data_IF_513269154044
#
_entry.id   IF_513269154044
#
_cell.length_a   1.000
_cell.length_b   1.000
_cell.length_c   1.000
_cell.angle_alpha   90.00
_cell.angle_beta   90.00
_cell.angle_gamma   90.00
#
_symmetry.space_group_name_H-M   'P 1'
#
loop_
_entity.id
_entity.type
_entity.pdbx_description
1 polymer ?
#
# COMPACT_ATOMS: atom_id res chain seq x y z
N UNK A 1 28.96 53.86 14.80
CA UNK A 1 28.82 52.13 13.97
C UNK A 1 27.17 51.82 14.02
N UNK A 2 26.98 51.18 13.25
CA UNK A 2 25.64 50.08 12.54
C UNK A 2 25.47 49.19 14.23
N UNK A 3 24.75 48.98 15.03
CA UNK A 3 24.42 47.99 15.76
C UNK A 3 24.41 46.62 15.41
N UNK A 4 25.61 45.71 15.80
CA UNK A 4 24.94 44.31 15.56
C UNK A 4 24.71 43.67 16.20
N UNK A 5 23.49 42.77 15.63
CA UNK A 5 22.66 41.97 16.55
C UNK A 5 23.29 40.31 16.71
N UNK A 6 23.40 40.23 18.16
CA UNK A 6 24.06 38.87 18.34
C UNK A 6 22.94 37.93 18.11
N UNK A 7 22.87 36.47 17.77
CA UNK A 7 21.39 35.41 17.54
C UNK A 7 21.97 34.58 19.34
N UNK A 8 23.33 34.82 19.77
CA UNK A 8 23.93 33.75 20.78
C UNK A 8 23.36 33.77 21.68
N UNK A 9 22.10 34.68 21.92
CA UNK A 9 21.89 35.48 23.11
C UNK A 9 20.05 35.16 23.14
N UNK A 10 19.42 34.76 22.16
CA UNK A 10 18.17 34.52 21.79
C UNK A 10 18.03 32.88 22.50
N UNK A 11 16.76 32.68 22.82
CA UNK A 11 15.87 32.09 23.57
C UNK A 11 15.72 30.90 22.46
N UNK A 12 15.79 29.75 22.68
CA UNK A 12 15.39 28.87 22.15
C UNK A 12 13.52 28.94 21.35
N UNK A 13 13.31 28.53 20.25
CA UNK A 13 11.77 28.72 20.68
C UNK A 13 11.19 29.92 20.15
N UNK A 14 11.69 30.73 20.05
CA UNK A 14 11.25 32.26 20.26
C UNK A 14 11.92 33.05 18.96
N UNK A 15 12.09 32.43 17.88
CA UNK A 15 12.56 32.84 16.17
C UNK A 15 11.52 33.97 15.54
N UNK A 16 10.69 33.49 15.54
CA UNK A 16 9.24 33.88 14.78
C UNK A 16 8.93 35.32 15.47
N UNK A 17 9.40 35.78 16.68
CA UNK A 17 8.79 36.82 17.59
C UNK A 17 9.91 37.94 17.09
N UNK A 18 10.53 37.67 15.77
CA UNK A 18 11.38 38.31 15.15
C UNK A 18 11.38 38.28 13.66
N UNK A 19 11.39 37.29 13.39
CA UNK A 19 11.14 36.11 11.54
C UNK A 19 10.09 36.61 11.36
N UNK A 20 9.13 37.21 11.56
CA UNK A 20 7.80 37.29 11.12
C UNK A 20 7.54 38.05 9.89
N UNK A 21 8.01 38.28 8.89
CA UNK A 21 8.09 39.01 7.58
C UNK A 21 7.81 40.54 7.97
N UNK A 22 7.64 41.13 9.40
CA UNK A 22 7.87 42.15 9.23
C UNK A 22 8.47 43.28 9.81
N UNK A 23 9.09 42.32 11.58
CA UNK A 23 10.37 43.19 12.21
C UNK A 23 11.83 42.44 11.06
N UNK A 24 11.48 41.39 10.85
CA UNK A 24 12.79 40.67 9.89
C UNK A 24 12.06 39.58 9.25
N UNK A 25 13.07 39.34 8.07
CA UNK A 25 12.70 38.31 7.08
C UNK A 25 12.27 37.39 7.67
N UNK A 26 10.99 37.12 7.17
CA UNK A 26 10.70 35.42 7.69
C UNK A 26 10.39 34.59 6.73
N UNK A 27 9.64 33.11 7.33
CA UNK A 27 10.09 31.90 6.01
C UNK A 27 9.66 33.03 4.09
N UNK A 28 10.26 32.69 3.77
CA UNK A 28 10.42 33.03 2.01
C UNK A 28 9.34 32.09 1.41
N UNK A 29 8.33 32.38 0.35
CA UNK A 29 7.50 31.75 -0.58
C UNK A 29 7.76 29.82 -0.96
N UNK A 30 8.97 30.00 -1.03
CA UNK A 30 9.67 28.62 -1.41
C UNK A 30 10.06 27.88 -0.31
N UNK A 31 10.00 28.09 1.55
CA UNK A 31 10.32 27.58 2.20
C UNK A 31 9.37 25.85 2.71
N UNK A 32 9.79 25.58 2.96
CA UNK A 32 9.15 24.39 3.30
C UNK A 32 7.87 24.50 4.27
N UNK A 33 6.74 24.12 3.85
CA UNK A 33 5.17 24.34 5.18
C UNK A 33 5.84 23.40 6.07
N UNK A 34 5.70 24.31 6.95
CA UNK A 34 6.27 23.82 8.78
C UNK A 34 6.21 24.83 9.70
N UNK A 35 5.33 24.50 10.91
CA UNK A 35 5.34 25.72 11.68
C UNK A 35 5.95 25.10 12.99
N UNK A 36 6.96 24.25 13.00
CA UNK A 36 8.05 24.25 13.80
C UNK A 36 8.72 26.35 13.75
N UNK A 37 10.08 26.23 14.92
CA UNK A 37 10.28 27.41 15.06
C UNK A 37 12.02 26.95 14.58
N UNK A 38 12.59 28.12 13.89
CA UNK A 38 13.54 28.07 12.82
C UNK A 38 14.63 27.21 13.30
N UNK A 39 14.90 27.55 14.63
CA UNK A 39 15.90 26.91 15.45
C UNK A 39 16.22 25.52 15.56
N UNK A 40 14.84 24.88 15.06
CA UNK A 40 14.34 23.23 14.93
C UNK A 40 15.36 22.56 14.31
N UNK A 41 15.10 23.41 12.37
CA UNK A 41 15.95 22.67 11.82
C UNK A 41 17.40 23.83 11.04
N UNK A 42 17.21 25.53 11.53
CA UNK A 42 18.71 26.13 11.50
C UNK A 42 19.33 27.02 12.75
N UNK A 43 20.60 26.62 12.89
CA UNK A 43 21.37 26.85 13.84
C UNK A 43 21.85 28.82 13.40
N UNK A 44 21.75 29.61 14.84
CA UNK A 44 22.29 30.70 14.60
C UNK A 44 23.41 31.12 13.93
N UNK A 45 24.19 30.62 13.64
CA UNK A 45 25.55 30.56 12.72
C UNK A 45 25.28 30.48 11.03
N UNK A 46 24.46 29.47 10.94
CA UNK A 46 24.17 29.38 8.98
C UNK A 46 22.64 28.58 9.33
N UNK A 47 22.00 29.00 7.91
CA UNK A 47 20.51 28.73 7.56
C UNK A 47 20.74 27.31 7.03
N UNK A 48 21.92 27.18 6.01
CA UNK A 48 21.74 25.84 5.58
C UNK A 48 23.65 25.42 5.78
N UNK A 49 23.58 24.04 6.00
CA UNK A 49 22.83 23.22 5.95
C UNK A 49 21.94 22.83 7.21
N UNK A 50 20.40 22.72 7.08
CA UNK A 50 19.87 22.39 7.87
C UNK A 50 18.86 21.36 7.99
N UNK A 51 18.82 20.75 9.54
CA UNK A 51 18.04 19.58 9.72
C UNK A 51 17.10 18.96 8.77
N UNK A 52 16.53 18.37 8.72
CA UNK A 52 15.22 17.93 8.75
C UNK A 52 14.39 16.48 9.40
N UNK A 53 13.59 16.67 9.68
CA UNK A 53 12.49 15.76 10.15
C UNK A 53 10.98 15.99 10.03
N UNK A 54 10.51 14.78 8.90
CA UNK A 54 9.21 14.90 8.92
C UNK A 54 8.23 14.99 9.56
N UNK A 55 8.43 14.71 11.18
CA UNK A 55 7.42 15.12 11.97
C UNK A 55 7.21 16.46 12.00
N UNK A 56 8.10 17.24 11.50
CA UNK A 56 7.92 18.67 11.66
C UNK A 56 7.68 19.70 10.53
N UNK A 57 7.59 18.48 9.47
CA UNK A 57 6.39 19.29 8.32
C UNK A 57 4.90 19.05 8.27
N UNK A 58 4.32 20.24 7.75
CA UNK A 58 2.98 19.78 7.49
C UNK A 58 2.41 19.51 5.85
N UNK A 59 1.50 18.99 5.31
CA UNK A 59 1.18 18.80 3.82
C UNK A 59 1.33 17.29 3.72
N UNK A 60 0.94 17.52 2.05
CA UNK A 60 0.79 15.97 1.76
C UNK A 60 2.48 15.36 1.07
N UNK A 61 2.45 14.17 1.01
CA UNK A 61 3.48 14.05 0.62
C UNK A 61 3.89 14.17 -0.41
N UNK A 62 2.97 13.92 -1.39
CA UNK A 62 2.84 14.41 -3.08
C UNK A 62 3.48 15.59 -3.36
N UNK A 63 3.19 16.95 -2.48
CA UNK A 63 3.01 18.07 -2.21
C UNK A 63 4.57 18.72 -2.29
N UNK A 64 5.57 18.03 -2.14
CA UNK A 64 7.04 18.00 -1.55
C UNK A 64 8.12 17.04 -2.56
N UNK A 65 7.11 16.04 -2.42
CA UNK A 65 7.94 14.44 -3.76
C UNK A 65 7.55 15.07 -5.00
N UNK A 66 7.66 15.75 -5.37
CA UNK A 66 7.12 16.11 -6.44
C UNK A 66 7.92 15.94 -7.74
N UNK A 67 9.54 16.18 -7.60
CA UNK A 67 10.69 16.04 -8.45
C UNK A 67 11.03 17.10 -8.50
N UNK A 68 10.59 18.05 -7.72
CA UNK A 68 11.25 19.81 -7.70
C UNK A 68 11.62 19.49 -6.64
N UNK A 69 10.70 20.30 -5.50
CA UNK A 69 11.11 20.20 -3.90
C UNK A 69 11.91 19.33 -3.19
N UNK A 70 11.79 17.72 -3.53
CA UNK A 70 11.96 16.74 -3.25
C UNK A 70 11.83 15.41 -4.19
N UNK A 71 12.53 14.38 -4.02
CA UNK A 71 12.61 13.28 -4.91
C UNK A 71 10.87 13.08 -5.24
N UNK A 72 10.65 12.82 -6.32
CA UNK A 72 9.52 12.09 -6.57
C UNK A 72 9.02 10.80 -6.79
N UNK A 73 7.98 10.27 -7.53
CA UNK A 73 8.22 8.76 -7.82
C UNK A 73 9.63 8.36 -9.21
N UNK A 74 10.19 7.40 -8.38
CA UNK A 74 11.23 6.72 -9.26
C UNK A 74 10.59 5.98 -10.95
N UNK A 75 11.68 6.07 -12.15
CA UNK A 75 11.06 5.19 -12.86
C UNK A 75 10.56 3.95 -12.45
N UNK A 76 9.67 3.22 -12.97
CA UNK A 76 9.55 1.68 -12.28
C UNK A 76 8.55 1.73 -11.40
N UNK A 77 8.05 2.89 -10.64
CA UNK A 77 7.16 3.51 -9.80
C UNK A 77 5.88 3.05 -9.92
N UNK A 78 4.85 2.14 -9.61
CA UNK A 78 3.27 2.05 -10.10
C UNK A 78 2.80 3.51 -9.88
N UNK A 79 1.60 3.45 -11.01
CA UNK A 79 1.08 4.48 -11.61
C UNK A 79 -0.26 4.73 -10.40
N UNK A 80 -0.02 5.46 -9.62
CA UNK A 80 -1.09 5.57 -8.96
C UNK A 80 -1.67 7.03 -8.44
N UNK A 81 -2.70 7.54 -8.01
CA UNK A 81 -3.08 8.93 -7.53
C UNK A 81 -3.13 9.04 -6.33
N UNK A 82 -3.33 7.93 -5.20
CA UNK A 82 -3.12 7.62 -3.75
C UNK A 82 -2.07 8.68 -3.47
N UNK A 83 -1.71 9.09 -1.88
CA UNK A 83 -0.81 9.94 -1.33
C UNK A 83 -0.20 9.02 -1.20
N UNK A 84 1.60 9.10 -0.90
CA UNK A 84 2.46 8.19 0.03
C UNK A 84 2.68 7.27 1.06
N UNK A 85 1.98 8.07 2.03
CA UNK A 85 1.68 7.47 3.09
C UNK A 85 0.14 6.22 3.31
N UNK A 86 -0.05 6.07 1.99
CA UNK A 86 -1.40 4.95 1.71
C UNK A 86 -0.48 3.66 1.97
N UNK A 87 0.75 3.53 1.63
CA UNK A 87 1.70 2.73 1.02
C UNK A 87 2.72 2.81 1.75
N UNK A 88 3.44 3.92 1.79
CA UNK A 88 4.95 4.42 2.93
C UNK A 88 4.64 4.56 3.59
N UNK A 89 5.82 4.89 4.98
CA UNK A 89 5.66 5.78 6.17
C UNK A 89 6.87 6.15 6.02
N UNK A 90 7.19 7.63 6.78
CA UNK A 90 8.83 8.46 7.00
C UNK A 90 9.37 7.73 7.31
N UNK A 91 9.36 6.75 8.37
CA UNK A 91 10.61 5.73 8.57
C UNK A 91 11.30 4.49 8.28
N UNK A 92 9.98 4.22 7.09
CA UNK A 92 9.84 2.88 6.82
C UNK A 92 9.85 3.09 4.87
N UNK A 93 10.65 3.67 4.06
CA UNK A 93 10.29 4.18 2.79
C UNK A 93 10.12 2.28 2.04
N UNK A 94 10.66 1.44 2.51
CA UNK A 94 10.74 0.37 2.07
C UNK A 94 10.99 -1.02 3.33
N UNK A 95 10.51 -2.21 2.94
CA UNK A 95 9.39 -2.65 2.30
C UNK A 95 8.07 -2.30 2.67
N UNK A 96 6.90 -2.14 1.65
CA UNK A 96 6.13 -1.76 2.28
C UNK A 96 5.03 -2.50 3.12
N UNK A 97 3.86 -2.35 4.17
CA UNK A 97 3.25 -3.05 4.53
C UNK A 97 1.57 -2.41 3.77
N UNK A 98 1.67 -3.02 2.72
CA UNK A 98 0.36 -2.85 1.85
C UNK A 98 -0.74 -4.36 2.49
N UNK A 99 -2.05 -3.23 2.78
CA UNK A 99 -3.16 -4.15 2.97
C UNK A 99 -4.30 -3.45 2.50
N UNK A 100 -5.08 -4.20 1.58
CA UNK A 100 -6.08 -4.07 0.79
C UNK A 100 -7.61 -3.54 2.10
N UNK A 101 -7.80 -2.11 1.39
CA UNK A 101 -8.69 -1.45 2.39
C UNK A 101 -10.12 -1.47 1.63
N UNK A 102 -10.28 -2.09 0.06
CA UNK A 102 -11.21 -2.28 -0.93
C UNK A 102 -12.38 -3.42 -0.49
N UNK A 103 -13.15 -3.34 0.19
CA UNK A 103 -13.65 -4.66 0.20
C UNK A 103 -13.54 -6.09 -0.90
N UNK A 104 -13.23 -5.58 -2.58
CA UNK A 104 -13.37 -6.35 -3.58
C UNK A 104 -12.35 -7.22 -3.64
N UNK A 105 -11.23 -7.47 -2.64
CA UNK A 105 -10.50 -8.02 -2.27
C UNK A 105 -10.60 -8.93 -0.68
N UNK A 106 -10.74 -9.97 -0.86
CA UNK A 106 -11.31 -11.01 -0.14
C UNK A 106 -10.11 -11.28 1.05
N UNK A 107 -9.52 -10.38 2.10
CA UNK A 107 -8.60 -10.91 2.95
C UNK A 107 -7.79 -10.65 2.78
N UNK A 108 -6.45 -11.30 3.93
CA UNK A 108 -5.10 -10.84 3.82
C UNK A 108 -4.03 -12.18 3.24
N UNK A 109 -3.43 -12.31 2.28
CA UNK A 109 -2.64 -12.93 1.72
C UNK A 109 -1.49 -12.95 2.88
N UNK A 110 -1.27 -14.43 2.83
CA UNK A 110 -0.20 -14.72 4.15
C UNK A 110 1.40 -14.51 3.67
N UNK A 111 1.64 -14.28 2.39
CA UNK A 111 2.77 -14.05 1.84
C UNK A 111 2.93 -12.28 1.42
N UNK A 112 4.63 -11.53 2.55
CA UNK A 112 4.50 -10.27 1.25
C UNK A 112 4.47 -10.18 -0.35
N UNK A 113 3.30 -9.92 -0.57
CA UNK A 113 3.43 -9.36 -2.26
C UNK A 113 3.88 -8.29 -2.50
N UNK A 114 4.71 -8.74 -3.69
CA UNK A 114 4.95 -7.61 -4.51
C UNK A 114 4.06 -6.75 -5.32
N UNK A 115 3.81 -5.07 -5.34
CA UNK A 115 3.00 -4.76 -6.39
C UNK A 115 2.65 -5.37 -7.68
N UNK A 116 3.65 -5.99 -8.18
CA UNK A 116 3.79 -6.68 -9.44
C UNK A 116 2.85 -8.00 -9.67
N UNK A 117 2.44 -8.62 -8.10
CA UNK A 117 1.99 -9.56 -8.83
C UNK A 117 0.30 -9.32 -8.56
N UNK A 118 -0.06 -8.38 -8.25
CA UNK A 118 -1.51 -8.17 -9.29
C UNK A 118 -1.47 -6.70 -9.88
N UNK A 119 -0.75 -6.58 -10.19
CA UNK A 119 -0.37 -5.10 -11.09
C UNK A 119 0.25 -5.25 -12.25
N UNK A 120 -0.26 -6.41 -13.14
CA UNK A 120 0.68 -6.69 -14.02
C UNK A 120 0.99 -5.48 -15.20
N UNK A 121 0.17 -4.36 -15.38
CA UNK A 121 0.41 -3.02 -15.98
C UNK A 121 0.75 -2.08 -15.03
N UNK A 122 1.11 -0.98 -15.87
CA UNK A 122 1.19 0.22 -15.11
C UNK A 122 0.39 1.32 -14.87
N UNK A 123 -0.52 0.49 -13.77
CA UNK A 123 -2.13 1.24 -14.04
C UNK A 123 -2.48 0.96 -12.86
N UNK A 124 -4.10 1.80 -11.81
CA UNK A 124 -4.04 1.75 -11.00
C UNK A 124 -4.90 0.62 -10.83
N UNK A 125 -5.99 0.06 -11.75
CA UNK A 125 -6.17 -0.97 -11.91
C UNK A 125 -5.43 -1.93 -12.07
N UNK A 126 -6.38 -3.20 -11.03
CA UNK A 126 -5.87 -4.73 -11.04
C UNK A 126 -6.50 -5.29 -12.54
N UNK A 127 -5.50 -5.80 -12.99
CA UNK A 127 -5.73 -6.43 -14.09
C UNK A 127 -5.97 -8.19 -14.03
N UNK A 128 -7.09 -8.47 -14.09
CA UNK A 128 -7.62 -9.82 -13.75
C UNK A 128 -7.25 -10.51 -14.59
N UNK A 129 -6.28 -11.91 -14.83
CA UNK A 129 -5.74 -12.58 -15.89
C UNK A 129 -6.75 -13.49 -16.26
N UNK A 130 -8.16 -13.71 -15.44
CA UNK A 130 -9.66 -14.50 -15.72
C UNK A 130 -10.58 -13.40 -15.66
N UNK A 131 -11.14 -12.07 -16.08
CA UNK A 131 -12.03 -11.02 -15.99
C UNK A 131 -13.08 -11.53 -15.57
N UNK A 132 -13.52 -12.90 -16.01
CA UNK A 132 -15.08 -13.44 -16.19
C UNK A 132 -15.07 -13.69 -14.83
N UNK A 133 -14.20 -14.54 -13.98
CA UNK A 133 -14.22 -14.85 -12.50
C UNK A 133 -14.14 -13.15 -11.64
N UNK A 134 -14.40 -12.17 -11.79
CA UNK A 134 -13.78 -11.17 -11.13
C UNK A 134 -15.33 -11.01 -10.30
N UNK A 135 -15.47 -10.53 -8.95
CA UNK A 135 -13.89 -10.44 -8.32
C UNK A 135 -13.62 -11.81 -7.41
N UNK A 136 -14.06 -12.46 -7.75
CA UNK A 136 -13.56 -13.94 -6.92
C UNK A 136 -11.80 -14.52 -7.18
N UNK A 137 -11.80 -15.62 -6.18
CA UNK A 137 -10.22 -16.05 -6.08
C UNK A 137 -9.74 -16.57 -7.73
N UNK A 138 -11.04 -17.21 -8.34
CA UNK A 138 -10.05 -17.31 -9.54
C UNK A 138 -10.36 -16.45 -10.44
N UNK A 139 -10.23 -15.58 -10.58
CA UNK A 139 -9.96 -13.97 -11.51
C UNK A 139 -8.52 -13.81 -11.93
N UNK A 140 -8.15 -14.72 -10.66
CA UNK A 140 -6.02 -14.82 -10.79
C UNK A 140 -5.63 -15.71 -10.76
N UNK A 141 -6.47 -16.69 -9.96
CA UNK A 141 -5.86 -18.32 -9.57
C UNK A 141 -6.32 -19.18 -10.63
N UNK A 142 -7.69 -19.09 -11.66
CA UNK A 142 -8.34 -20.22 -12.03
C UNK A 142 -7.29 -20.86 -12.96
N UNK A 143 -5.80 -20.53 -13.08
CA UNK A 143 -4.78 -21.57 -13.58
C UNK A 143 -4.51 -22.42 -12.74
N UNK A 144 -4.30 -22.21 -11.51
CA UNK A 144 -3.67 -22.91 -9.88
C UNK A 144 -5.27 -24.35 -9.72
N UNK A 145 -5.97 -24.25 -10.52
CA UNK A 145 -7.25 -24.74 -9.98
C UNK A 145 -6.70 -26.05 -10.76
N UNK A 146 -6.63 -27.35 -9.93
CA UNK A 146 -6.18 -28.78 -10.24
C UNK A 146 -7.69 -29.36 -10.16
N UNK A 147 -7.98 -30.09 -11.48
CA UNK A 147 -9.30 -30.48 -11.95
C UNK A 147 -9.65 -32.06 -10.74
N UNK A 148 -8.52 -32.63 -10.69
CA UNK A 148 -8.85 -33.89 -9.89
C UNK A 148 -9.46 -34.65 -8.72
N UNK A 149 -8.81 -33.65 -7.90
CA UNK A 149 -9.32 -32.98 -6.26
C UNK A 149 -10.37 -33.08 -6.11
N UNK A 150 -11.32 -32.19 -6.52
CA UNK A 150 -12.43 -31.77 -7.11
C UNK A 150 -13.34 -32.68 -8.02
N UNK A 151 -13.58 -33.76 -7.20
CA UNK A 151 -14.48 -34.61 -7.79
C UNK A 151 -16.05 -34.71 -7.54
N UNK A 152 -17.00 -34.92 -8.11
CA UNK A 152 -18.65 -34.57 -7.88
C UNK A 152 -19.10 -35.86 -7.20
N UNK A 153 -18.82 -36.87 -8.13
CA UNK A 153 -19.59 -38.25 -8.06
C UNK A 153 -19.08 -39.31 -8.96
N UNK A 154 -19.30 -40.29 -9.35
CA UNK A 154 -17.68 -41.84 -9.62
C UNK A 154 -19.17 -42.57 -10.80
N UNK A 155 -18.59 -43.04 -11.38
CA UNK A 155 -19.60 -43.57 -12.45
C UNK A 155 -20.50 -43.25 -13.81
N UNK A 156 -20.11 -42.30 -14.70
CA UNK A 156 -19.01 -41.76 -14.85
C UNK A 156 -18.25 -40.86 -13.42
N UNK A 157 -16.81 -40.87 -13.65
CA UNK A 157 -15.87 -39.37 -12.82
C UNK A 157 -16.76 -38.29 -13.55
N UNK A 158 -17.34 -37.20 -12.46
CA UNK A 158 -17.74 -36.33 -12.77
C UNK A 158 -16.90 -35.26 -11.81
N UNK A 159 -16.43 -34.20 -11.92
CA UNK A 159 -15.71 -32.92 -11.70
C UNK A 159 -16.18 -31.73 -11.49
N UNK A 160 -16.08 -30.95 -10.67
CA UNK A 160 -16.24 -29.56 -10.20
C UNK A 160 -15.39 -28.45 -11.60
N UNK A 161 -15.90 -27.66 -11.88
CA UNK A 161 -14.87 -26.87 -12.35
C UNK A 161 -14.78 -25.45 -11.83
N UNK A 162 -13.81 -24.73 -12.59
CA UNK A 162 -13.20 -23.28 -11.82
C UNK A 162 -14.42 -22.57 -11.56
N UNK A 163 -15.37 -22.30 -12.67
CA UNK A 163 -16.56 -21.72 -12.52
C UNK A 163 -17.67 -21.48 -11.44
N UNK A 164 -18.02 -23.13 -10.85
CA UNK A 164 -18.48 -23.60 -9.95
C UNK A 164 -17.71 -23.19 -8.56
N UNK A 165 -16.24 -23.57 -8.21
CA UNK A 165 -15.34 -23.44 -7.32
C UNK A 165 -14.53 -22.02 -7.66
N UNK A 166 -15.12 -20.90 -7.90
CA UNK A 166 -14.48 -19.58 -8.21
C UNK A 166 -14.07 -19.15 -7.31
N UNK A 167 -14.40 -19.23 -5.67
CA UNK A 167 -14.02 -18.95 -4.41
C UNK A 167 -12.92 -19.82 -3.89
N UNK A 168 -12.41 -20.67 -4.49
CA UNK A 168 -11.69 -21.63 -4.34
C UNK A 168 -12.15 -22.69 -2.84
N UNK A 169 -13.20 -22.17 -2.43
CA UNK A 169 -13.51 -22.64 -1.31
C UNK A 169 -13.30 -24.67 -0.82
N UNK A 170 -13.37 -24.91 -2.26
CA UNK A 170 -13.39 -26.45 -2.57
C UNK A 170 -14.78 -26.43 -2.74
N UNK A 171 -14.85 -27.88 -2.71
CA UNK A 171 -15.96 -28.87 -2.57
C UNK A 171 -16.42 -29.59 -0.94
N UNK A 172 -17.25 -29.04 -0.33
CA UNK A 172 -17.51 -29.72 1.21
C UNK A 172 -17.95 -31.39 1.02
N UNK A 173 -18.51 -31.63 -0.46
CA UNK A 173 -19.29 -33.30 -0.69
C UNK A 173 -18.57 -33.50 -1.58
N UNK A 174 -18.50 -35.08 -1.66
CA UNK A 174 -18.64 -35.88 -2.71
C UNK A 174 -20.00 -36.65 -2.91
N UNK A 175 -20.83 -36.90 -3.70
CA UNK A 175 -22.16 -37.46 -3.97
C UNK A 175 -21.99 -38.80 -4.47
N UNK A 176 -22.78 -39.88 -4.20
CA UNK A 176 -23.05 -41.33 -4.67
C UNK A 176 -23.36 -41.55 -6.18
N UNK A 177 -23.34 -40.38 -7.04
CA UNK A 177 -24.10 -40.39 -8.25
C UNK A 177 -24.68 -39.03 -8.62
N UNK A 178 -25.23 -39.09 -10.29
CA UNK A 178 -25.31 -37.73 -10.61
C UNK A 178 -26.45 -36.86 -9.80
N UNK A 179 -27.27 -37.36 -9.14
CA UNK A 179 -28.96 -36.66 -8.31
C UNK A 179 -28.39 -35.26 -7.23
N UNK A 180 -26.70 -36.23 -6.95
CA UNK A 180 -26.32 -35.06 -5.59
C UNK A 180 -27.13 -35.32 -4.63
N UNK A 181 -28.10 -35.77 -4.36
CA UNK A 181 -28.95 -35.72 -3.31
C UNK A 181 -28.50 -36.60 -2.08
N UNK A 182 -27.45 -37.61 -1.98
CA UNK A 182 -26.92 -38.22 -1.37
C UNK A 182 -25.64 -38.35 -1.34
N UNK A 183 -25.08 -37.62 -0.10
CA UNK A 183 -23.65 -37.49 0.47
C UNK A 183 -22.77 -38.97 0.22
N UNK A 184 -22.14 -39.48 -0.22
CA UNK A 184 -20.95 -40.34 0.03
C UNK A 184 -19.80 -40.05 0.85
N UNK A 185 -19.19 -38.95 0.57
CA UNK A 185 -17.95 -38.13 1.50
C UNK A 185 -18.07 -36.75 1.58
N UNK A 186 -17.72 -36.32 2.89
CA UNK A 186 -17.66 -35.70 3.59
C UNK A 186 -16.04 -34.64 3.40
N UNK A 187 -15.85 -34.03 2.55
CA UNK A 187 -14.01 -33.30 2.36
C UNK A 187 -14.03 -32.11 3.54
N UNK A 188 -13.45 -32.17 4.71
CA UNK A 188 -13.22 -31.42 5.66
C UNK A 188 -12.04 -30.41 5.23
N UNK A 189 -12.89 -29.09 5.32
CA UNK A 189 -12.19 -27.79 4.52
C UNK A 189 -10.97 -27.39 5.44
N UNK A 190 -9.52 -26.91 4.98
CA UNK A 190 -9.23 -25.53 4.62
C UNK A 190 -8.31 -25.15 3.31
N UNK A 191 -8.31 -26.59 2.23
CA UNK A 191 -7.49 -26.33 1.43
C UNK A 191 -7.07 -25.13 0.82
N UNK A 192 -7.74 -24.30 0.44
CA UNK A 192 -7.53 -22.97 -0.16
C UNK A 192 -7.60 -21.63 0.76
N UNK A 193 -7.42 -21.55 1.78
CA UNK A 193 -7.29 -20.54 2.58
C UNK A 193 -6.32 -19.18 1.95
N UNK A 194 -6.52 -17.86 1.47
CA UNK A 194 -5.38 -16.89 1.37
C UNK A 194 -4.59 -16.69 1.99
N UNK A 195 -4.32 -17.06 3.42
CA UNK A 195 -3.41 -17.23 4.51
C UNK A 195 -2.82 -18.40 4.67
N UNK A 196 -2.62 -19.29 3.35
CA UNK A 196 -1.87 -20.56 3.56
C UNK A 196 -1.22 -20.14 2.41
N UNK A 197 0.22 -20.74 2.44
CA UNK A 197 0.81 -19.71 1.42
C UNK A 197 1.47 -21.27 0.06
N UNK A 198 0.69 -22.20 0.94
CA UNK A 198 0.54 -23.50 -0.52
C UNK A 198 -0.79 -23.20 -1.24
N UNK A 199 -1.19 -22.28 -1.69
CA UNK A 199 -2.09 -21.88 -2.88
C UNK A 199 -1.03 -21.81 -4.19
#
# INVERSE_FOLDING_TARGET
TPAVFDHGTVSPGTCTSCHNGITSTGKPSDHIITAAQCDECHTTIAWIPASFNHDLVTGSCSGCHNGSTATGKPGGHFVTSLQCDECHTTDRWIPLDFRHTSPLYPGDHSGSLLCTACHKANSEAVTWSAPAYAPDCAACHANDFKRDPHKKYENPDTFYSVSELRDCSGSCHMYTDSNMTTIKKNRPGPEHRVTNGDF
#
